data_IF_384052365037
#
_entry.id   IF_384052365037
#
_cell.length_a   1.000
_cell.length_b   1.000
_cell.length_c   1.000
_cell.angle_alpha   90.00
_cell.angle_beta   90.00
_cell.angle_gamma   90.00
#
_symmetry.space_group_name_H-M   'P 1'
#
loop_
_entity.id
_entity.type
_entity.pdbx_description
1 polymer ?
#
# COMPACT_ATOMS: atom_id res chain seq x y z
N UNK A 1 48.66 -30.19 -7.12
CA UNK A 1 48.78 -29.33 -5.80
C UNK A 1 48.09 -27.91 -6.55
N UNK A 2 46.66 -28.06 -7.00
CA UNK A 2 46.38 -26.20 -7.18
C UNK A 2 45.96 -26.05 -5.47
N UNK A 3 46.41 -24.75 -5.59
CA UNK A 3 46.40 -23.97 -4.49
C UNK A 3 44.82 -23.60 -4.13
N UNK A 4 44.31 -24.24 -2.84
CA UNK A 4 43.63 -23.51 -2.00
C UNK A 4 43.01 -22.15 -1.59
N UNK A 5 43.93 -21.16 -1.93
CA UNK A 5 43.85 -19.79 -2.18
C UNK A 5 42.83 -19.10 -2.61
N UNK A 6 42.58 -19.77 -3.90
CA UNK A 6 41.70 -18.92 -4.73
C UNK A 6 39.83 -19.31 -4.35
N UNK A 7 39.61 -19.96 -3.73
CA UNK A 7 38.67 -20.61 -3.13
C UNK A 7 38.27 -19.11 -1.35
N UNK A 8 39.48 -19.01 -1.07
CA UNK A 8 38.89 -18.22 0.35
C UNK A 8 39.16 -16.82 -0.50
N UNK A 9 40.02 -16.05 -0.98
CA UNK A 9 39.61 -15.02 -1.70
C UNK A 9 38.06 -14.85 -2.54
N UNK A 10 37.38 -15.65 -3.18
CA UNK A 10 36.30 -15.65 -3.87
C UNK A 10 35.14 -15.24 -2.66
N UNK A 11 35.39 -16.04 -1.59
CA UNK A 11 34.00 -16.12 -0.57
C UNK A 11 34.33 -14.68 0.26
N UNK A 12 35.44 -14.35 0.48
CA UNK A 12 35.75 -12.56 1.06
C UNK A 12 35.60 -11.72 -0.36
N UNK A 13 35.39 -12.09 -1.11
CA UNK A 13 34.81 -11.03 -1.70
C UNK A 13 33.02 -10.74 -2.13
N UNK A 14 32.55 -12.03 -1.92
CA UNK A 14 30.96 -11.98 -2.01
C UNK A 14 30.01 -11.64 -0.50
N UNK A 15 31.06 -11.95 0.57
CA UNK A 15 30.90 -11.44 1.29
C UNK A 15 30.95 -9.67 2.03
N UNK A 16 31.71 -9.71 0.99
CA UNK A 16 31.85 -8.00 1.10
C UNK A 16 30.92 -6.93 -0.04
N UNK A 17 30.26 -7.89 -1.03
CA UNK A 17 29.52 -7.56 -1.76
C UNK A 17 28.43 -7.34 -1.22
N UNK A 18 27.41 -7.68 -0.07
CA UNK A 18 26.93 -8.34 0.40
C UNK A 18 26.96 -7.20 1.64
N UNK A 19 27.64 -6.86 2.58
CA UNK A 19 27.91 -6.27 3.49
C UNK A 19 27.87 -4.80 3.12
N UNK A 20 28.20 -4.17 1.76
CA UNK A 20 27.85 -3.15 1.04
C UNK A 20 26.56 -2.88 1.11
N UNK A 21 25.41 -3.79 0.62
CA UNK A 21 24.20 -3.41 0.03
C UNK A 21 23.33 -3.72 1.17
N UNK A 22 23.65 -3.67 2.63
CA UNK A 22 23.12 -3.35 3.86
C UNK A 22 23.33 -2.21 4.57
N UNK A 23 24.14 -1.80 3.78
CA UNK A 23 24.77 -0.20 3.94
C UNK A 23 24.21 0.93 3.14
N UNK A 24 23.33 0.74 2.25
CA UNK A 24 22.80 1.59 1.59
C UNK A 24 21.90 2.28 2.18
N UNK A 25 22.23 3.75 2.63
CA UNK A 25 21.67 4.67 3.36
C UNK A 25 20.30 4.81 2.83
N UNK A 26 19.66 4.03 2.69
CA UNK A 26 17.97 4.93 2.98
C UNK A 26 17.53 5.73 4.14
N UNK A 27 18.16 6.70 3.80
CA UNK A 27 17.56 8.05 4.83
C UNK A 27 16.57 7.52 5.61
N UNK A 28 16.71 7.87 7.05
CA UNK A 28 15.72 7.72 7.75
C UNK A 28 14.07 7.96 7.29
N UNK A 29 12.95 7.22 7.47
CA UNK A 29 12.00 7.06 6.84
C UNK A 29 11.55 8.43 7.54
N UNK A 30 10.77 9.56 6.57
CA UNK A 30 10.15 10.76 6.57
C UNK A 30 8.85 10.78 7.33
N UNK A 31 9.07 11.22 8.61
CA UNK A 31 8.06 11.02 9.37
C UNK A 31 6.97 11.98 9.65
N UNK A 32 6.40 12.06 8.42
CA UNK A 32 5.24 12.73 8.12
C UNK A 32 3.53 13.32 9.44
N UNK A 33 3.80 14.60 9.23
CA UNK A 33 3.55 15.18 10.58
C UNK A 33 1.54 15.02 10.60
N UNK A 34 1.34 14.86 11.35
CA UNK A 34 -0.41 14.76 11.54
C UNK A 34 -0.84 16.11 11.24
N UNK A 35 -2.33 16.40 10.41
CA UNK A 35 -2.78 17.48 10.25
C UNK A 35 -3.37 18.37 11.57
N UNK A 36 -2.55 19.18 11.54
CA UNK A 36 -3.12 20.48 12.71
C UNK A 36 -3.85 21.38 12.42
N UNK A 37 -4.71 21.86 13.60
CA UNK A 37 -5.45 23.61 13.29
C UNK A 37 -4.71 24.44 13.67
N UNK A 38 -5.05 25.48 13.88
CA UNK A 38 -4.25 26.44 15.06
C UNK A 38 -5.04 26.56 16.12
N UNK A 39 -4.26 27.05 17.10
CA UNK A 39 -4.28 27.02 18.36
C UNK A 39 -6.06 27.60 18.59
N UNK A 40 -6.09 26.10 19.80
CA UNK A 40 -7.68 26.60 20.01
C UNK A 40 -8.74 25.67 19.37
N UNK A 41 -8.32 24.92 18.38
CA UNK A 41 -9.11 24.30 17.27
C UNK A 41 -8.73 22.90 16.87
N UNK A 42 -9.58 22.08 16.76
CA UNK A 42 -9.34 20.47 16.49
C UNK A 42 -9.39 20.26 15.29
N UNK A 43 -8.61 19.24 14.51
CA UNK A 43 -9.10 18.48 13.02
C UNK A 43 -10.37 17.55 13.51
N UNK A 44 -11.46 17.69 12.45
CA UNK A 44 -12.46 16.70 12.59
C UNK A 44 -12.87 16.35 11.18
N UNK A 45 -13.15 14.92 10.75
CA UNK A 45 -13.51 14.58 9.66
C UNK A 45 -14.56 15.14 8.95
N UNK A 46 -14.53 15.89 7.56
CA UNK A 46 -15.35 16.53 6.61
C UNK A 46 -16.21 15.40 6.55
N UNK A 47 -17.59 15.96 5.69
CA UNK A 47 -18.54 15.38 5.68
C UNK A 47 -18.72 15.63 4.15
N UNK A 48 -19.59 15.17 3.26
CA UNK A 48 -19.48 13.82 3.06
C UNK A 48 -18.36 12.76 3.30
N UNK A 49 -18.45 11.78 4.10
CA UNK A 49 -16.66 11.09 4.32
C UNK A 49 -16.22 10.53 2.49
N UNK A 50 -15.39 10.73 1.81
CA UNK A 50 -14.79 10.30 0.38
C UNK A 50 -13.61 9.72 0.53
N UNK A 51 -13.77 8.42 0.44
CA UNK A 51 -12.32 7.50 0.13
C UNK A 51 -12.41 7.32 -1.22
N UNK A 52 -11.26 7.49 -1.88
CA UNK A 52 -10.84 6.72 -3.38
C UNK A 52 -9.97 5.64 -3.17
N UNK A 53 -9.93 4.79 -3.38
CA UNK A 53 -8.72 3.45 -3.63
C UNK A 53 -8.42 2.78 -4.99
N UNK A 54 -7.23 2.53 -5.49
CA UNK A 54 -7.13 2.77 -6.35
C UNK A 54 -6.64 0.64 -6.38
N UNK A 55 -6.74 0.19 -5.14
CA UNK A 55 -6.63 -0.66 -4.57
C UNK A 55 -4.75 -0.98 -4.65
N UNK A 56 -3.99 -2.27 -4.80
CA UNK A 56 -2.98 -2.64 -4.87
C UNK A 56 -1.80 -1.11 -5.46
N UNK A 57 -2.37 -1.41 -7.13
CA UNK A 57 -2.06 -0.48 -7.94
C UNK A 57 -1.65 1.02 -7.60
N UNK A 58 -2.34 1.83 -6.56
CA UNK A 58 -1.95 3.29 -6.41
C UNK A 58 -0.72 3.12 -5.31
N UNK A 59 -0.39 1.70 -4.69
CA UNK A 59 0.76 1.83 -3.65
C UNK A 59 2.14 1.52 -3.77
N UNK A 60 2.26 1.53 -5.11
CA UNK A 60 3.39 0.86 -5.81
C UNK A 60 3.64 1.75 -6.99
N UNK A 61 3.35 2.59 -7.53
CA UNK A 61 3.55 3.46 -9.01
C UNK A 61 3.33 2.60 -10.28
N UNK A 62 2.39 1.75 -9.98
CA UNK A 62 2.87 0.70 -11.64
C UNK A 62 3.50 -0.35 -10.91
N UNK A 63 4.76 -0.32 -10.14
CA UNK A 63 5.37 -1.51 -9.88
C UNK A 63 5.15 -2.65 -10.24
N UNK A 64 4.13 -3.01 -9.37
CA UNK A 64 3.33 -4.20 -9.35
C UNK A 64 2.63 -4.64 -10.46
N UNK A 65 2.74 -3.81 -11.36
CA UNK A 65 2.33 -4.31 -12.60
C UNK A 65 3.37 -4.92 -13.53
N UNK A 66 4.35 -4.90 -13.00
CA UNK A 66 6.00 -5.54 -13.95
C UNK A 66 6.19 -6.73 -13.10
N UNK A 67 5.59 -7.45 -12.06
CA UNK A 67 5.98 -8.89 -11.50
C UNK A 67 5.48 -9.71 -12.50
N UNK A 68 6.22 -10.50 -13.23
CA UNK A 68 5.89 -11.71 -14.15
C UNK A 68 5.62 -12.73 -13.47
N UNK A 69 4.13 -13.23 -13.64
CA UNK A 69 3.58 -14.36 -12.97
C UNK A 69 2.05 -13.70 -11.95
N UNK A 70 1.76 -12.40 -12.77
CA UNK A 70 0.33 -11.79 -12.19
C UNK A 70 -0.76 -13.30 -12.56
N UNK A 71 -1.16 -13.92 -11.69
CA UNK A 71 -2.61 -14.93 -11.50
C UNK A 71 -3.39 -14.17 -12.33
N UNK A 72 -4.38 -14.45 -13.18
CA UNK A 72 -5.62 -14.16 -13.71
C UNK A 72 -6.73 -14.40 -12.60
N UNK A 73 -6.36 -14.32 -11.16
CA UNK A 73 -6.86 -13.84 -10.36
C UNK A 73 -7.20 -12.90 -9.07
N UNK A 74 -7.95 -12.91 -8.85
CA UNK A 74 -8.10 -11.30 -7.67
C UNK A 74 -6.74 -10.96 -7.04
N UNK A 75 -6.31 -10.17 -6.72
CA UNK A 75 -5.04 -9.70 -6.18
C UNK A 75 -5.38 -9.93 -4.07
N UNK A 76 -4.62 -11.07 -3.84
CA UNK A 76 -4.78 -11.44 -2.40
C UNK A 76 -4.45 -9.84 -1.07
N UNK A 77 -4.19 -9.00 -2.19
CA UNK A 77 -3.47 -8.05 -1.10
C UNK A 77 -4.94 -6.37 -1.09
N UNK A 78 -5.95 -7.01 -2.02
CA UNK A 78 -6.74 -5.90 -2.57
C UNK A 78 -7.00 -5.03 -1.32
N UNK A 79 -8.05 -6.15 -0.57
CA UNK A 79 -8.06 -5.61 1.09
C UNK A 79 -7.36 -4.75 1.94
N UNK A 80 -6.30 -5.22 1.61
CA UNK A 80 -5.42 -4.43 2.91
C UNK A 80 -5.19 -3.32 2.35
N UNK A 81 -4.87 -3.07 0.71
CA UNK A 81 -4.67 -1.79 0.26
C UNK A 81 -5.99 -0.84 0.06
N UNK A 82 -7.34 -1.29 0.31
CA UNK A 82 -8.09 -0.53 0.71
C UNK A 82 -8.13 0.00 1.82
N UNK A 83 -7.97 -0.98 2.54
CA UNK A 83 -7.80 -0.39 4.03
C UNK A 83 -6.75 0.81 4.62
N UNK A 84 -5.51 0.35 3.93
CA UNK A 84 -4.38 1.40 3.68
C UNK A 84 -5.02 2.71 2.71
N UNK A 85 -5.89 2.17 2.29
CA UNK A 85 -6.27 3.73 1.85
C UNK A 85 -7.34 4.63 2.37
N UNK A 86 -8.21 3.94 2.76
CA UNK A 86 -8.59 4.44 3.68
C UNK A 86 -8.24 5.12 5.18
N UNK A 87 -7.07 4.14 5.47
CA UNK A 87 -6.61 5.06 6.98
C UNK A 87 -5.78 6.37 6.22
N UNK A 88 -4.73 6.38 5.30
CA UNK A 88 -4.21 7.67 4.61
C UNK A 88 -5.42 8.98 4.71
N UNK A 89 -6.13 8.69 4.19
CA UNK A 89 -7.57 9.59 3.58
C UNK A 89 -8.48 9.63 4.88
N UNK A 90 -8.00 9.42 6.25
CA UNK A 90 -9.35 9.92 7.35
C UNK A 90 -8.52 10.80 7.84
N UNK A 91 -8.98 11.68 8.35
CA UNK A 91 -8.88 12.68 8.93
C UNK A 91 -8.10 12.69 10.67
N UNK A 92 -7.16 12.74 10.90
CA UNK A 92 -6.08 12.83 11.82
C UNK A 92 -5.56 11.33 12.00
N UNK A 93 -5.73 10.51 11.04
CA UNK A 93 -4.58 9.23 11.16
C UNK A 93 -3.01 9.84 10.99
N UNK A 94 -2.26 8.92 10.94
CA UNK A 94 -0.61 8.83 11.51
C UNK A 94 -0.55 8.01 10.50
N UNK A 95 -0.05 8.59 9.19
CA UNK A 95 1.08 7.65 7.83
C UNK A 95 1.29 6.43 8.48
N UNK A 96 2.52 6.34 9.16
CA UNK A 96 3.26 4.95 9.61
C UNK A 96 2.68 4.30 10.33
N UNK A 97 1.56 4.45 11.18
CA UNK A 97 0.29 3.69 11.41
C UNK A 97 -0.16 3.09 10.28
N UNK A 98 -0.73 3.89 9.47
CA UNK A 98 -1.53 2.81 8.75
C UNK A 98 -0.38 2.13 7.43
N UNK A 99 0.84 2.15 7.29
CA UNK A 99 1.72 1.48 6.79
C UNK A 99 1.72 0.62 7.64
N UNK A 100 1.78 0.44 8.79
CA UNK A 100 2.19 -0.62 9.69
C UNK A 100 0.48 -1.86 10.01
N UNK A 101 -0.54 -1.07 9.82
CA UNK A 101 -1.67 -1.49 9.83
C UNK A 101 -1.42 -2.77 8.34
N UNK A 102 -1.44 -1.95 7.16
CA UNK A 102 -0.72 -2.52 6.22
C UNK A 102 0.14 -3.63 6.03
N UNK A 103 1.21 -3.19 6.19
CA UNK A 103 2.43 -4.79 6.50
C UNK A 103 1.54 -5.73 7.43
N UNK A 104 1.06 -6.00 8.28
CA UNK A 104 0.50 -6.67 9.40
C UNK A 104 -1.04 -7.08 8.51
N UNK A 105 -1.80 -6.58 8.01
CA UNK A 105 -3.08 -6.92 7.16
C UNK A 105 -2.01 -7.98 6.09
N UNK A 106 -1.61 -7.66 5.06
CA UNK A 106 -0.55 -8.54 3.74
C UNK A 106 0.36 -9.11 4.26
N UNK A 107 1.00 -9.96 5.53
CA UNK A 107 1.73 -11.12 6.20
C UNK A 107 0.95 -11.74 6.72
N UNK A 108 -0.63 -11.21 7.27
CA UNK A 108 -1.35 -12.00 7.45
C UNK A 108 -1.99 -13.09 6.56
N UNK A 109 -2.36 -12.11 5.24
CA UNK A 109 -3.20 -12.95 4.15
C UNK A 109 -2.28 -13.35 3.66
N UNK A 110 -1.01 -13.02 3.31
CA UNK A 110 -0.05 -14.11 2.81
C UNK A 110 0.03 -15.14 3.23
N UNK A 111 -0.15 -15.38 5.01
CA UNK A 111 0.37 -16.68 5.57
C UNK A 111 -0.57 -17.44 5.22
N UNK A 112 -2.02 -16.88 5.35
CA UNK A 112 -3.04 -17.56 5.22
C UNK A 112 -3.07 -18.55 4.02
N UNK A 113 -2.38 -18.30 2.96
CA UNK A 113 -2.03 -18.88 1.43
C UNK A 113 -1.47 -20.05 1.55
N UNK A 114 -2.45 -21.50 1.60
CA UNK A 114 -2.14 -22.72 1.81
C UNK A 114 -0.39 -23.50 0.43
N UNK A 115 -0.86 -22.82 -0.51
CA UNK A 115 0.36 -22.97 -1.48
C UNK A 115 1.77 -21.93 -0.83
N UNK A 116 2.57 -22.83 -0.41
CA UNK A 116 3.67 -22.06 -0.52
C UNK A 116 4.63 -21.28 -1.31
N UNK A 117 4.17 -21.59 -2.55
CA UNK A 117 5.03 -20.75 -4.16
C UNK A 117 3.59 -19.70 -3.67
N UNK A 118 2.90 -19.87 -3.97
CA UNK A 118 1.47 -18.73 -4.23
C UNK A 118 1.87 -17.67 -2.74
N UNK A 119 2.22 -17.69 -1.23
CA UNK A 119 2.61 -17.27 -0.34
C UNK A 119 3.62 -16.50 -0.50
N UNK A 120 4.61 -16.86 -1.00
CA UNK A 120 5.81 -16.22 -1.21
C UNK A 120 5.86 -15.52 -2.25
N UNK A 121 5.28 -15.60 -2.91
CA UNK A 121 4.73 -14.88 -4.61
C UNK A 121 3.50 -13.24 -3.61
N UNK A 122 3.37 -13.74 -3.00
CA UNK A 122 1.96 -12.89 -2.25
C UNK A 122 2.77 -11.81 -1.30
N UNK A 123 4.05 -12.57 -0.73
CA UNK A 123 5.27 -11.63 0.38
C UNK A 123 5.89 -10.72 -0.20
N UNK A 124 6.60 -10.94 -2.02
CA UNK A 124 7.06 -10.07 -2.86
C UNK A 124 7.23 -8.82 -2.68
N UNK A 125 5.83 -8.61 -3.09
CA UNK A 125 5.18 -7.42 -3.49
C UNK A 125 4.82 -5.95 -1.56
N UNK A 126 5.04 -6.69 -0.58
CA UNK A 126 5.07 -6.10 0.70
C UNK A 126 6.74 -5.79 1.23
N UNK A 127 7.59 -6.98 0.69
CA UNK A 127 9.17 -6.64 0.62
C UNK A 127 9.40 -5.29 0.17
N UNK A 128 9.29 -4.85 -1.04
CA UNK A 128 9.40 -3.92 -2.04
C UNK A 128 8.45 -2.27 -1.39
N UNK A 129 7.20 -3.07 -1.27
CA UNK A 129 6.48 -1.78 -0.26
C UNK A 129 7.13 -1.41 0.62
N UNK A 130 7.75 -1.91 1.84
CA UNK A 130 8.60 -1.74 3.09
C UNK A 130 9.89 -0.53 2.63
N UNK A 131 10.06 -0.87 1.36
CA UNK A 131 11.69 -0.17 0.94
C UNK A 131 11.13 0.96 0.82
N UNK A 132 9.84 0.96 -0.67
CA UNK A 132 9.50 2.28 -0.91
C UNK A 132 9.33 3.03 -0.24
N UNK A 133 8.26 2.71 1.17
CA UNK A 133 7.87 3.46 2.18
C UNK A 133 8.82 4.54 2.72
N UNK A 134 10.41 4.22 2.78
CA UNK A 134 11.32 4.97 3.42
C UNK A 134 11.56 6.01 2.33
N UNK A 135 11.22 5.82 0.66
CA UNK A 135 11.76 6.68 -0.02
C UNK A 135 10.25 7.72 -0.44
N UNK A 136 9.24 7.19 -0.02
CA UNK A 136 7.65 8.20 0.04
C UNK A 136 8.01 9.43 0.36
N UNK A 137 7.09 10.42 0.11
CA UNK A 137 7.20 11.88 0.49
C UNK A 137 6.03 11.87 0.86
N UNK A 138 5.71 13.21 2.00
CA UNK A 138 4.68 13.40 2.77
C UNK A 138 3.15 14.65 1.89
N UNK A 139 3.58 14.59 0.73
CA UNK A 139 2.72 15.44 -0.32
C UNK A 139 1.52 14.71 -0.66
N UNK A 140 1.22 13.45 -0.71
CA UNK A 140 0.19 13.22 -0.70
C UNK A 140 -1.16 12.82 0.26
N UNK A 141 -0.34 12.25 1.82
CA UNK A 141 -0.93 12.41 2.55
C UNK A 141 -1.34 13.55 2.86
N UNK A 142 -0.34 14.24 3.43
CA UNK A 142 -1.00 15.97 3.71
C UNK A 142 -1.71 16.54 2.47
N UNK A 143 -2.00 16.18 1.34
CA UNK A 143 -3.10 16.55 0.66
C UNK A 143 -4.51 15.77 0.96
N UNK A 144 -4.31 14.50 1.35
CA UNK A 144 -5.69 13.97 1.87
C UNK A 144 -6.10 14.49 3.15
N UNK A 145 -5.13 14.81 3.44
CA UNK A 145 -5.78 15.35 5.66
C UNK A 145 -6.00 16.21 5.34
N UNK A 146 -5.79 17.62 4.63
CA UNK A 146 -6.39 18.98 4.00
C UNK A 146 -7.71 18.80 3.28
N UNK A 147 -7.93 17.82 2.42
CA UNK A 147 -9.30 17.46 1.88
C UNK A 147 -10.14 17.22 3.02
N UNK A 148 -10.10 15.83 3.78
CA UNK A 148 -10.76 15.33 4.53
C UNK A 148 -10.51 16.18 5.96
N UNK A 149 -10.51 16.53 6.22
CA UNK A 149 -10.27 17.16 7.78
C UNK A 149 -11.08 18.91 7.62
N UNK A 150 -11.42 19.39 8.70
CA UNK A 150 -11.88 20.34 8.68
C UNK A 150 -11.30 20.76 10.44
N UNK A 151 -11.27 22.43 10.48
CA UNK A 151 -10.91 22.75 12.11
C UNK A 151 -12.25 23.30 12.45
N UNK A 152 -12.26 22.67 13.41
CA UNK A 152 -13.78 23.62 14.36
C UNK A 152 -12.98 23.99 15.98
N UNK A 153 -13.90 24.38 16.85
CA UNK A 153 -13.57 24.77 17.97
C UNK A 153 -13.47 23.60 19.01
N UNK A 154 -12.73 23.81 19.65
CA UNK A 154 -12.08 22.42 21.14
C UNK A 154 -13.35 22.13 21.52
N UNK A 155 -14.48 23.05 21.83
CA UNK A 155 -15.69 22.76 22.13
C UNK A 155 -17.04 22.03 21.51
N UNK A 156 -16.87 22.36 20.41
CA UNK A 156 -17.54 22.15 19.45
C UNK A 156 -17.16 20.47 18.78
N UNK A 157 -15.75 20.19 18.90
CA UNK A 157 -15.25 19.25 18.40
C UNK A 157 -15.74 18.04 18.63
N UNK A 158 -16.65 17.77 19.80
CA UNK A 158 -17.00 16.29 20.32
C UNK A 158 -18.51 16.08 19.59
N UNK A 159 -19.07 17.32 19.19
CA UNK A 159 -20.37 17.73 18.77
C UNK A 159 -20.14 17.24 17.45
N UNK A 160 -18.90 17.23 16.60
CA UNK A 160 -19.23 17.57 15.18
C UNK A 160 -18.78 15.80 14.91
N UNK A 161 -17.76 15.59 15.76
CA UNK A 161 -17.79 13.44 15.92
C UNK A 161 -18.89 12.77 16.11
N UNK A 162 -19.79 13.19 17.06
CA UNK A 162 -21.12 12.49 16.99
C UNK A 162 -21.75 12.96 15.77
N UNK A 163 -21.79 13.72 15.24
CA UNK A 163 -22.56 14.00 14.12
C UNK A 163 -21.75 13.49 13.14
N UNK A 164 -20.73 13.44 12.73
CA UNK A 164 -20.22 12.43 11.71
C UNK A 164 -20.38 11.43 11.84
N UNK A 165 -20.49 10.12 12.99
CA UNK A 165 -20.51 8.74 13.28
C UNK A 165 -22.03 8.81 12.65
N UNK A 166 -22.48 9.34 13.25
CA UNK A 166 -24.52 9.26 12.88
C UNK A 166 -24.29 9.10 11.32
N UNK A 167 -23.99 10.29 10.80
CA UNK A 167 -24.02 10.46 9.27
C UNK A 167 -23.90 8.98 8.57
N UNK A 168 -22.42 8.58 9.09
CA UNK A 168 -21.50 7.73 8.55
C UNK A 168 -22.73 6.15 8.43
N UNK A 169 -23.71 6.28 9.94
CA UNK A 169 -24.56 4.87 10.05
C UNK A 169 -25.64 5.06 9.69
N UNK A 170 -26.24 6.47 9.30
CA UNK A 170 -27.38 6.63 8.44
C UNK A 170 -27.34 6.37 7.18
N UNK A 171 -26.03 6.36 6.50
CA UNK A 171 -25.95 6.23 5.01
C UNK A 171 -25.41 4.90 4.86
N UNK A 172 -24.48 3.84 5.67
CA UNK A 172 -23.76 3.18 5.31
C UNK A 172 -24.24 1.54 6.12
N UNK A 173 -24.91 1.78 7.43
CA UNK A 173 -25.51 0.79 7.91
C UNK A 173 -27.15 1.19 9.07
N UNK A 174 -28.16 1.88 8.29
CA UNK A 174 -28.80 2.53 9.38
C UNK A 174 -29.34 1.79 10.47
N UNK A 175 -29.34 0.25 10.72
CA UNK A 175 -29.41 -0.13 11.46
C UNK A 175 -28.62 0.08 13.38
N UNK A 176 -27.71 0.35 12.64
CA UNK A 176 -26.78 0.06 14.09
C UNK A 176 -26.36 2.21 14.29
N UNK A 177 -27.59 2.80 13.86
CA UNK A 177 -27.50 4.33 13.98
C UNK A 177 -26.89 4.65 15.60
N UNK A 178 -28.25 4.25 16.39
CA UNK A 178 -28.11 3.96 17.94
C UNK A 178 -26.99 4.26 18.71
N UNK A 179 -26.08 3.08 18.00
CA UNK A 179 -24.44 3.35 18.50
C UNK A 179 -23.58 4.41 18.15
N UNK A 180 -24.35 5.40 17.13
CA UNK A 180 -23.25 5.96 16.75
C UNK A 180 -22.61 7.04 18.32
N UNK A 181 -23.50 7.98 18.74
CA UNK A 181 -23.76 8.52 20.09
C UNK A 181 -22.31 7.86 21.16
N UNK A 182 -22.93 6.79 21.30
CA UNK A 182 -21.66 5.90 22.37
C UNK A 182 -20.40 5.30 21.72
N UNK A 183 -20.30 5.33 20.38
CA UNK A 183 -19.08 5.00 19.51
C UNK A 183 -17.96 6.23 19.87
N UNK A 184 -18.72 7.41 19.15
CA UNK A 184 -18.02 8.70 18.94
C UNK A 184 -17.62 9.37 20.70
N UNK A 185 -18.26 8.95 21.46
CA UNK A 185 -18.18 9.85 22.86
C UNK A 185 -16.56 8.62 23.31
N UNK A 186 -16.55 7.49 22.81
CA UNK A 186 -15.10 6.83 23.31
C UNK A 186 -14.05 7.31 22.02
N UNK A 187 -14.31 7.80 21.12
CA UNK A 187 -12.96 8.36 19.96
C UNK A 187 -13.11 9.96 20.43
N UNK A 188 -12.85 10.60 22.18
CA UNK A 188 -12.91 11.64 22.43
C UNK A 188 -11.79 12.36 21.70
N UNK A 189 -10.65 12.07 21.58
CA UNK A 189 -9.23 12.72 20.43
C UNK A 189 -9.26 11.97 19.12
N UNK A 190 -8.33 13.30 18.25
CA UNK A 190 -8.60 13.17 16.99
C UNK A 190 -7.67 11.71 16.57
N UNK A 191 -7.10 11.09 17.47
CA UNK A 191 -6.33 9.47 17.13
C UNK A 191 -7.30 8.99 17.16
N UNK A 192 -8.18 8.81 18.25
CA UNK A 192 -9.17 7.68 18.52
C UNK A 192 -10.43 7.86 17.54
N UNK A 193 -10.60 8.97 17.45
CA UNK A 193 -11.90 9.13 15.81
C UNK A 193 -11.24 8.81 14.39
N UNK A 194 -10.04 8.82 14.27
CA UNK A 194 -9.26 8.57 13.11
C UNK A 194 -9.27 7.12 13.15
N UNK A 195 -8.96 6.13 14.49
CA UNK A 195 -8.96 4.55 14.55
C UNK A 195 -10.37 4.60 14.48
N UNK A 196 -11.19 4.98 14.87
CA UNK A 196 -13.05 4.34 14.78
C UNK A 196 -13.37 4.63 13.24
N UNK A 197 -13.12 5.72 12.85
CA UNK A 197 -13.51 5.83 10.95
C UNK A 197 -12.64 5.45 10.19
N UNK A 198 -11.58 4.69 10.49
CA UNK A 198 -10.63 3.80 9.14
C UNK A 198 -11.48 2.39 9.96
N UNK A 199 -11.57 2.12 10.96
CA UNK A 199 -12.50 0.80 11.31
C UNK A 199 -13.85 0.59 10.83
N UNK A 200 -14.36 1.89 10.86
CA UNK A 200 -15.91 2.08 10.14
C UNK A 200 -15.42 1.59 8.96
N UNK A 201 -14.80 2.72 8.30
CA UNK A 201 -14.72 2.12 6.27
C UNK A 201 -13.83 0.86 6.27
N UNK A 202 -13.39 0.26 6.99
CA UNK A 202 -12.90 -1.31 6.44
C UNK A 202 -14.36 -2.29 6.68
N UNK A 203 -14.99 -1.84 7.79
CA UNK A 203 -16.21 -3.10 8.29
C UNK A 203 -17.25 -2.39 7.37
N UNK A 204 -17.13 -0.90 6.55
CA UNK A 204 -18.33 -0.96 5.98
C UNK A 204 -17.57 -0.68 4.69
N UNK A 205 -17.37 -1.48 4.12
CA UNK A 205 -16.28 -0.96 2.27
C UNK A 205 -17.22 -0.05 1.14
N UNK A 206 -18.48 -0.41 1.14
CA UNK A 206 -19.15 0.78 0.15
C UNK A 206 -18.80 1.99 0.60
N UNK A 207 -18.50 2.53 1.40
CA UNK A 207 -17.91 4.13 1.80
C UNK A 207 -16.43 4.45 0.72
N UNK A 208 -15.75 2.86 0.59
CA UNK A 208 -14.90 3.41 -0.63
C UNK A 208 -14.71 3.25 -1.72
N UNK A 209 -14.74 4.28 -2.36
CA UNK A 209 -15.04 4.16 -3.82
C UNK A 209 -13.87 3.77 -4.75
N UNK A 210 -13.84 2.98 -5.25
CA UNK A 210 -12.78 1.79 -6.28
C UNK A 210 -12.91 3.21 -7.30
N UNK A 211 -11.54 3.13 -7.71
CA UNK A 211 -11.71 4.00 -9.07
C UNK A 211 -10.57 3.03 -9.63
N UNK A 212 -11.03 3.15 -11.18
CA UNK A 212 -9.45 2.51 -12.34
C UNK A 212 -7.91 3.67 -11.92
N UNK A 213 -6.82 2.76 -12.23
CA UNK A 213 -5.57 3.28 -12.35
C UNK A 213 -5.44 4.34 -13.37
N UNK A 214 -5.52 5.52 -13.69
CA UNK A 214 -5.76 5.94 -15.19
C UNK A 214 -4.33 5.73 -15.72
N UNK A 215 -3.06 4.74 -15.30
CA UNK A 215 -2.00 4.52 -15.95
C UNK A 215 -2.55 3.42 -16.46
N UNK A 216 -3.46 2.29 -16.03
CA UNK A 216 -3.38 0.82 -16.00
C UNK A 216 -3.33 0.80 -17.88
N UNK A 217 -4.16 1.65 -18.96
CA UNK A 217 -4.25 1.31 -20.26
C UNK A 217 -2.74 1.45 -20.27
N UNK A 218 -2.49 2.40 -20.12
CA UNK A 218 -0.44 2.95 -20.82
C UNK A 218 0.31 1.50 -20.36
N UNK A 219 0.53 1.08 -19.11
CA UNK A 219 0.99 -0.08 -18.50
C UNK A 219 1.10 -1.27 -19.37
N UNK A 220 -0.60 -2.01 -19.01
CA UNK A 220 -1.06 -2.68 -20.00
C UNK A 220 -0.34 -3.04 -21.35
N UNK A 221 -0.41 -1.64 -22.12
CA UNK A 221 0.10 -1.62 -23.55
C UNK A 221 1.40 -1.65 -23.48
N UNK A 222 2.71 -1.03 -22.44
CA UNK A 222 3.91 -1.80 -22.33
C UNK A 222 4.40 -2.94 -22.40
N UNK A 223 3.55 -3.55 -21.05
CA UNK A 223 4.00 -5.10 -21.10
C UNK A 223 3.67 -5.98 -22.00
N UNK A 224 2.67 -5.42 -22.72
CA UNK A 224 1.99 -6.62 -24.06
C UNK A 224 3.27 -6.02 -25.24
N UNK A 225 3.53 -4.65 -25.67
CA UNK A 225 4.94 -4.47 -26.12
C UNK A 225 6.20 -5.30 -26.05
N UNK A 226 6.52 -5.23 -24.70
CA UNK A 226 7.62 -6.07 -23.86
C UNK A 226 7.53 -7.88 -24.46
N UNK A 227 6.38 -8.40 -24.33
CA UNK A 227 5.99 -9.80 -23.73
C UNK A 227 6.37 -10.21 -25.52
N UNK A 228 5.92 -9.34 -26.57
CA UNK A 228 5.65 -9.68 -28.22
C UNK A 228 7.27 -9.38 -28.28
N UNK A 229 7.69 -8.50 -27.48
CA UNK A 229 9.57 -8.47 -28.42
C UNK A 229 10.56 -9.75 -27.80
N UNK A 230 9.65 -9.98 -27.12
CA UNK A 230 10.53 -11.51 -26.09
C UNK A 230 10.24 -12.91 -26.85
N UNK A 231 9.10 -12.91 -27.49
CA UNK A 231 8.65 -14.22 -27.91
C UNK A 231 9.31 -14.25 -29.55
N UNK A 232 9.92 -13.01 -30.15
CA UNK A 232 10.40 -12.34 -31.47
C UNK A 232 12.32 -12.96 -31.34
N UNK A 233 12.78 -11.86 -30.07
CA UNK A 233 14.13 -12.60 -29.75
C UNK A 233 14.39 -14.34 -30.08
N UNK A 234 13.33 -15.02 -29.03
CA UNK A 234 13.27 -16.58 -28.77
C UNK A 234 13.07 -17.26 -29.96
N UNK A 235 12.78 -16.66 -30.98
CA UNK A 235 12.41 -17.48 -32.30
C UNK A 235 13.97 -17.51 -33.27
N UNK A 236 14.44 -16.11 -32.99
CA UNK A 236 15.74 -16.59 -33.54
C UNK A 236 17.27 -17.12 -32.76
N UNK A 237 17.26 -17.16 -31.70
CA UNK A 237 18.08 -17.66 -30.89
C UNK A 237 17.83 -19.87 -31.76
N UNK A 238 16.67 -20.03 -31.62
CA UNK A 238 16.35 -21.77 -32.15
C UNK A 238 16.48 -21.83 -33.66
N UNK A 239 16.80 -20.74 -34.60
CA UNK A 239 17.37 -20.77 -36.16
C UNK A 239 18.28 -21.00 -35.93
N UNK A 240 19.22 -21.16 -35.02
CA UNK A 240 21.02 -20.39 -35.23
C UNK A 240 21.86 -22.02 -35.26
N UNK A 241 20.98 -23.03 -34.14
CA UNK A 241 21.73 -24.21 -34.13
C UNK A 241 21.21 -25.70 -35.29
N UNK A 242 20.59 -25.05 -35.62
CA UNK A 242 20.33 -26.40 -37.12
C UNK A 242 21.27 -26.46 -37.86
N UNK A 243 22.69 -25.58 -38.00
CA UNK A 243 23.31 -25.50 -39.41
C UNK A 243 24.68 -25.69 -39.07
N UNK A 244 24.83 -26.47 -38.30
CA UNK A 244 26.08 -27.13 -37.11
C UNK A 244 26.62 -28.25 -37.99
N UNK A 245 25.89 -29.52 -38.40
CA UNK A 245 26.74 -30.76 -38.38
C UNK A 245 26.52 -31.48 -39.81
N UNK A 246 27.11 -31.01 -40.70
CA UNK A 246 27.43 -32.21 -42.04
C UNK A 246 28.91 -31.65 -41.70
N UNK A 247 29.80 -32.57 -41.99
CA UNK A 247 30.81 -33.19 -42.92
C UNK A 247 32.00 -32.97 -42.10
N UNK A 248 32.84 -33.91 -41.33
CA UNK A 248 33.98 -34.64 -41.84
C UNK A 248 34.51 -35.81 -41.04
#
# INVERSE_FOLDING_TARGET
MMSTNYLFVAFLVVASVNAQFDKANFGEPKICKPFRCSKGQEPVPKWPYKVKSMGCSSSMGGMMAMTPGKSDGPDPLEDCCHAKAACLQTCGSVKHLCQEQFMKCGEATCAAIADPKASDDCSKPLELQKIMSSLDNCNEYDNYQRQNCKCVDEDEAQKERVKFVTRFYEKYNPEDVGKAKKLAAKADTVRKMATLVTKLAVKYPKCIKIIEDPNKAYMDKIMKEANEKKEDDDDEDSAAEDLGTEEL
#
